data_IF_789725881347
#
_entry.id   IF_789725881347
#
_cell.length_a   1.000
_cell.length_b   1.000
_cell.length_c   1.000
_cell.angle_alpha   90.00
_cell.angle_beta   90.00
_cell.angle_gamma   90.00
#
_symmetry.space_group_name_H-M   'P 1'
#
loop_
_entity.id
_entity.type
_entity.pdbx_description
1 polymer ?
#
# COMPACT_ATOMS: atom_id res chain seq x y z
N UNK A 1 2.08 3.30 8.24
CA UNK A 1 0.51 4.30 8.06
C UNK A 1 -0.28 3.90 8.89
N UNK A 2 -1.03 3.99 9.84
CA UNK A 2 -2.51 3.97 10.47
C UNK A 2 -3.30 3.50 9.59
N UNK A 3 -4.22 2.69 10.05
CA UNK A 3 -5.88 2.24 9.38
C UNK A 3 -6.47 3.33 9.37
N UNK A 4 -6.77 4.08 10.13
CA UNK A 4 -7.59 4.75 10.32
C UNK A 4 -7.51 6.03 9.37
N UNK A 5 -6.25 6.55 9.21
CA UNK A 5 -6.22 7.81 7.79
C UNK A 5 -6.26 7.67 6.18
N UNK A 6 -6.49 5.57 6.11
CA UNK A 6 -6.62 5.10 5.43
C UNK A 6 -8.03 5.03 4.83
N UNK A 7 -8.87 5.17 5.58
CA UNK A 7 -10.86 5.13 5.51
C UNK A 7 -10.96 6.59 5.00
N UNK A 8 -10.59 7.27 5.40
CA UNK A 8 -10.76 9.01 5.30
C UNK A 8 -10.72 9.33 3.91
N UNK A 9 -9.80 8.34 3.10
CA UNK A 9 -9.18 9.17 1.87
C UNK A 9 -10.19 8.46 1.15
N UNK A 10 -10.46 8.89 0.10
CA UNK A 10 -11.52 8.79 -1.40
C UNK A 10 -10.20 7.66 -2.24
N UNK A 11 -11.16 6.43 -2.89
CA UNK A 11 -11.18 5.26 -3.81
C UNK A 11 -9.75 5.70 -4.42
N UNK A 12 -10.15 7.12 -5.33
CA UNK A 12 -8.91 7.98 -6.57
C UNK A 12 -7.55 8.24 -5.97
N UNK A 13 -7.48 8.49 -4.18
CA UNK A 13 -6.39 8.79 -3.78
C UNK A 13 -5.73 7.43 -3.31
N UNK A 14 -6.57 6.35 -2.57
CA UNK A 14 -6.52 5.59 -2.34
C UNK A 14 -5.18 4.67 -3.50
N UNK A 15 -6.05 4.83 -4.92
CA UNK A 15 -5.08 4.18 -5.70
C UNK A 15 -3.72 4.30 -6.12
N UNK A 16 -3.78 5.92 -6.42
CA UNK A 16 -3.13 6.81 -6.30
C UNK A 16 -1.89 6.89 -5.05
N UNK A 17 -1.94 6.06 -4.00
CA UNK A 17 -1.53 5.96 -3.19
C UNK A 17 -0.66 4.63 -3.15
N UNK A 18 -1.13 3.29 -3.64
CA UNK A 18 -1.23 2.26 -4.21
C UNK A 18 0.13 2.16 -5.12
N UNK A 19 -0.21 2.71 -5.92
CA UNK A 19 0.87 3.17 -7.12
C UNK A 19 2.08 3.51 -6.83
N UNK A 20 2.22 4.94 -5.89
CA UNK A 20 3.11 4.91 -5.42
C UNK A 20 3.88 3.97 -4.35
N UNK A 21 3.48 3.37 -4.01
CA UNK A 21 3.58 2.35 -2.51
C UNK A 21 4.52 1.20 -3.13
N UNK A 22 3.93 0.82 -4.96
CA UNK A 22 3.97 -0.43 -5.35
C UNK A 22 5.83 -0.11 -6.08
N UNK A 23 5.30 1.31 -6.83
CA UNK A 23 7.04 2.08 -7.40
C UNK A 23 8.34 2.31 -6.49
N UNK A 24 7.58 2.22 -5.50
CA UNK A 24 8.67 2.11 -4.12
C UNK A 24 9.44 1.41 -3.57
N UNK A 25 8.70 0.05 -4.01
CA UNK A 25 8.69 -1.20 -3.93
C UNK A 25 9.67 -2.05 -4.55
N UNK A 26 9.44 -1.54 -5.76
CA UNK A 26 10.02 -1.68 -6.97
C UNK A 26 11.27 -1.04 -6.61
N UNK A 27 11.66 0.16 -6.23
CA UNK A 27 12.98 0.78 -6.06
C UNK A 27 13.73 0.33 -5.05
N UNK A 28 13.26 -0.31 -4.26
CA UNK A 28 14.20 -0.53 -2.96
C UNK A 28 14.43 -2.23 -3.40
N UNK A 29 13.38 -2.53 -4.37
CA UNK A 29 13.72 -4.48 -4.90
C UNK A 29 15.34 -4.04 -5.35
N UNK A 30 15.05 -3.00 -6.93
CA UNK A 30 16.15 -2.73 -7.17
C UNK A 30 17.34 -2.17 -7.20
N UNK A 31 17.18 -1.09 -6.40
CA UNK A 31 18.12 -0.58 -5.33
C UNK A 31 18.97 -1.44 -4.56
N UNK A 32 18.30 -2.34 -4.02
CA UNK A 32 19.05 -3.39 -3.27
C UNK A 32 19.95 -3.82 -3.71
N UNK A 33 19.90 -4.46 -4.76
CA UNK A 33 21.37 -5.00 -6.04
C UNK A 33 22.70 -4.89 -5.80
N UNK A 34 22.99 -3.57 -5.46
CA UNK A 34 24.28 -2.84 -5.40
C UNK A 34 25.12 -2.90 -4.71
N UNK A 35 24.35 -2.81 -2.99
CA UNK A 35 25.16 -2.81 -1.74
C UNK A 35 24.17 -2.97 -0.73
N UNK A 36 24.93 -3.68 0.50
CA UNK A 36 24.56 -3.50 2.05
C UNK A 36 23.26 -3.35 1.97
N UNK A 37 22.18 -4.00 2.08
CA UNK A 37 20.57 -3.21 2.14
C UNK A 37 20.60 -2.77 3.21
N UNK A 38 20.79 -1.98 3.55
CA UNK A 38 20.99 -1.44 4.87
C UNK A 38 19.10 -1.28 5.67
N UNK A 39 18.74 -1.31 5.41
CA UNK A 39 16.74 -0.83 5.72
C UNK A 39 15.79 -2.18 5.35
N UNK A 40 16.59 -3.65 5.04
CA UNK A 40 15.26 -4.79 5.59
C UNK A 40 14.43 -4.18 6.22
N UNK A 41 13.77 -3.64 7.13
CA UNK A 41 12.84 -3.31 7.62
C UNK A 41 11.73 -2.32 6.95
N UNK A 42 12.42 -1.40 6.16
CA UNK A 42 11.66 -0.87 4.95
C UNK A 42 11.11 -1.10 4.12
N UNK A 43 11.33 -2.20 3.56
CA UNK A 43 10.79 -3.46 2.60
C UNK A 43 9.63 -4.25 3.49
N UNK A 44 9.47 -4.67 4.31
CA UNK A 44 8.65 -5.16 5.05
C UNK A 44 7.47 -3.95 5.20
N UNK A 45 7.70 -2.57 5.52
CA UNK A 45 6.91 -1.77 5.91
C UNK A 45 6.18 -1.43 4.70
N UNK A 46 6.72 -1.04 3.92
CA UNK A 46 6.06 -1.03 2.41
C UNK A 46 4.96 -2.31 1.87
N UNK A 47 5.37 -3.29 2.21
CA UNK A 47 4.58 -4.75 1.92
C UNK A 47 3.36 -4.33 2.99
N UNK A 48 3.72 -3.91 3.71
CA UNK A 48 2.39 -3.73 5.07
C UNK A 48 1.46 -2.69 4.55
N UNK A 49 2.14 -1.72 4.40
CA UNK A 49 0.99 -0.94 3.75
C UNK A 49 0.35 -0.88 2.50
N UNK A 50 0.97 -1.42 1.54
CA UNK A 50 0.16 -2.02 -0.33
C UNK A 50 -0.66 -2.94 0.94
N UNK A 51 -0.73 -4.02 1.15
CA UNK A 51 -2.05 -4.83 2.19
C UNK A 51 -2.98 -3.92 3.09
N UNK A 52 -2.64 -2.87 3.83
CA UNK A 52 -3.56 -2.30 4.21
C UNK A 52 -4.44 -1.31 3.22
N UNK A 53 -3.93 -0.79 2.50
CA UNK A 53 -4.63 -0.29 1.56
C UNK A 53 -5.72 -0.92 0.25
N UNK A 54 -5.34 -1.97 0.23
CA UNK A 54 -6.15 -2.99 -0.16
C UNK A 54 -7.61 -3.93 0.40
N UNK A 55 -7.08 -3.73 1.74
CA UNK A 55 -8.12 -4.24 2.51
C UNK A 55 -9.30 -2.85 2.58
N UNK A 56 -8.57 -1.85 2.83
CA UNK A 56 -9.48 -0.79 2.53
C UNK A 56 -10.25 -0.73 1.57
N UNK A 57 -9.42 -0.50 0.57
CA UNK A 57 -10.21 -1.14 -1.05
C UNK A 57 -11.27 -2.07 -1.01
N UNK A 58 -10.82 -3.05 -0.99
CA UNK A 58 -11.62 -4.75 -0.88
C UNK A 58 -13.06 -4.43 0.18
N UNK A 59 -13.00 -3.59 1.36
CA UNK A 59 -13.69 -3.35 2.12
C UNK A 59 -15.33 -2.15 2.16
N UNK A 60 -14.31 -1.44 0.92
CA UNK A 60 -15.48 -0.33 0.46
C UNK A 60 -16.56 -1.23 -0.57
N UNK A 61 -15.33 -2.23 -1.41
CA UNK A 61 -16.23 -2.68 -2.54
C UNK A 61 -16.91 -3.57 -2.27
N UNK A 62 -17.12 -4.30 -1.03
CA UNK A 62 -17.73 -5.29 -0.50
C UNK A 62 -19.11 -4.32 -0.01
N UNK A 63 -18.94 -3.11 1.07
CA UNK A 63 -20.03 -2.73 1.25
C UNK A 63 -20.95 -2.44 0.15
N UNK A 64 -20.83 -1.73 -1.03
CA UNK A 64 -21.27 -1.74 -2.50
C UNK A 64 -21.79 -2.56 -3.15
N UNK A 65 -21.31 -4.16 -2.96
CA UNK A 65 -22.01 -5.05 -3.03
C UNK A 65 -23.14 -5.77 -2.31
N UNK A 66 -23.34 -5.23 -1.20
CA UNK A 66 -24.32 -5.91 -0.22
C UNK A 66 -25.34 -4.93 -0.39
N UNK A 67 -25.81 -3.74 -1.51
CA UNK A 67 -26.73 -2.58 -1.94
C UNK A 67 -27.53 -3.37 -2.77
N UNK A 68 -27.21 -4.09 -3.06
CA UNK A 68 -27.87 -4.90 -4.02
C UNK A 68 -29.02 -5.70 -3.74
#
# INVERSE_FOLDING_TARGET
>A
MEASELKQKTEKELTVLLDTKRRDLWKFRFGASGSKARNVKEGKTLRRDIARILTVLTGMHALRKNNF
#
